data_IF_742315908787
#
_entry.id   IF_742315908787
#
_cell.length_a   1.000
_cell.length_b   1.000
_cell.length_c   1.000
_cell.angle_alpha   90.00
_cell.angle_beta   90.00
_cell.angle_gamma   90.00
#
_symmetry.space_group_name_H-M   'P 1'
#
loop_
_entity.id
_entity.type
_entity.pdbx_description
1 polymer ?
#
# COMPACT_ATOMS: atom_id res chain seq x y z
N UNK A 1 23.79 9.86 -0.20
CA UNK A 1 22.79 9.28 -0.74
C UNK A 1 21.79 10.54 -0.38
N UNK A 2 21.11 11.65 -1.38
CA UNK A 2 20.23 12.72 -1.19
C UNK A 2 19.11 11.73 -1.31
N UNK A 3 18.09 12.23 -0.05
CA UNK A 3 17.08 11.58 0.53
C UNK A 3 15.85 12.86 -0.20
N UNK A 4 14.89 12.44 -0.63
CA UNK A 4 13.28 13.05 -1.39
C UNK A 4 13.30 14.07 -0.18
N UNK A 5 13.03 15.13 -0.90
CA UNK A 5 12.40 16.28 -0.30
C UNK A 5 10.82 16.45 0.70
N UNK A 6 10.47 14.77 0.11
CA UNK A 6 9.25 14.23 1.32
C UNK A 6 9.18 12.95 1.77
N UNK A 7 9.36 13.64 2.97
CA UNK A 7 9.21 11.97 4.24
C UNK A 7 8.31 11.90 5.05
N UNK A 8 7.77 10.74 4.97
CA UNK A 8 6.45 10.44 5.89
C UNK A 8 6.93 9.66 6.89
N UNK A 9 6.88 9.93 8.28
CA UNK A 9 7.49 9.68 9.45
C UNK A 9 6.37 8.44 9.82
N UNK A 10 6.83 7.34 10.22
CA UNK A 10 6.46 6.13 11.04
C UNK A 10 6.23 6.30 12.80
N UNK A 11 5.68 6.39 13.40
CA UNK A 11 5.61 5.96 14.72
C UNK A 11 7.00 5.65 15.13
N UNK A 12 7.66 5.64 16.44
CA UNK A 12 8.21 4.92 16.56
C UNK A 12 7.81 3.14 17.74
N UNK A 13 7.58 2.33 17.01
CA UNK A 13 7.07 1.12 17.85
C UNK A 13 7.94 -0.10 17.64
N UNK A 14 7.21 -1.52 18.85
CA UNK A 14 8.15 -2.63 18.69
C UNK A 14 8.37 -3.05 17.60
N UNK A 15 9.52 -3.98 17.05
CA UNK A 15 10.29 -4.20 16.02
C UNK A 15 9.51 -5.22 15.17
N UNK A 16 8.31 -6.24 15.89
CA UNK A 16 7.42 -6.75 15.46
C UNK A 16 6.80 -6.02 14.80
N UNK A 17 6.13 -5.01 15.42
CA UNK A 17 5.12 -4.03 14.62
C UNK A 17 5.11 -3.50 13.33
N UNK A 18 6.44 -2.59 13.50
CA UNK A 18 7.16 -2.45 12.37
C UNK A 18 7.01 -2.08 10.98
N UNK A 19 6.72 -3.35 10.83
CA UNK A 19 6.45 -3.94 9.58
C UNK A 19 5.02 -3.69 9.08
N UNK A 20 4.06 -3.72 9.68
CA UNK A 20 3.00 -3.65 9.38
C UNK A 20 2.20 -2.11 9.45
N UNK A 21 3.17 -1.19 10.29
CA UNK A 21 2.86 0.26 10.21
C UNK A 21 4.00 0.77 8.79
N UNK A 22 4.95 0.21 8.21
CA UNK A 22 5.29 0.72 6.84
C UNK A 22 4.85 0.02 6.19
N UNK A 23 3.64 -0.81 5.80
CA UNK A 23 3.12 -0.60 4.64
C UNK A 23 1.84 -0.43 4.60
N UNK A 24 1.52 0.55 5.40
CA UNK A 24 -0.01 1.37 5.47
C UNK A 24 0.28 2.63 4.35
N UNK A 25 1.47 3.28 4.69
CA UNK A 25 1.68 4.38 3.35
C UNK A 25 1.84 3.97 2.10
N UNK A 26 2.18 2.80 1.77
CA UNK A 26 2.09 2.24 0.47
C UNK A 26 1.20 1.88 -0.10
N UNK A 27 0.01 1.36 0.91
CA UNK A 27 -1.29 0.88 0.86
C UNK A 27 -2.52 1.89 0.60
N UNK A 28 -1.80 2.95 1.14
CA UNK A 28 -2.56 4.60 0.77
C UNK A 28 -2.13 5.09 -0.22
N UNK A 29 -1.13 4.71 -1.41
CA UNK A 29 -0.27 5.51 -2.11
C UNK A 29 -0.92 5.17 -3.25
N UNK A 30 -1.17 3.40 -3.20
CA UNK A 30 -1.50 2.63 -4.00
C UNK A 30 -2.96 2.80 -4.25
N UNK A 31 -3.54 3.07 -3.43
CA UNK A 31 -5.32 3.32 -3.35
C UNK A 31 -5.39 4.66 -4.12
N UNK A 32 -4.66 5.81 -3.65
CA UNK A 32 -4.32 7.07 -3.82
C UNK A 32 -4.22 7.22 -5.67
N UNK A 33 -3.38 6.50 -6.01
CA UNK A 33 -3.09 6.85 -7.47
C UNK A 33 -4.15 5.77 -8.31
N UNK A 34 -4.65 4.71 -7.85
CA UNK A 34 -5.61 3.77 -8.54
C UNK A 34 -6.79 4.44 -8.77
N UNK A 35 -7.49 5.64 -7.39
CA UNK A 35 -8.52 6.85 -7.66
C UNK A 35 -8.29 7.26 -8.67
N UNK A 36 -6.87 7.95 -8.52
CA UNK A 36 -6.62 9.51 -9.85
C UNK A 36 -6.67 8.97 -11.17
N UNK A 37 -6.41 7.17 -11.16
CA UNK A 37 -6.26 6.83 -12.55
C UNK A 37 -7.69 6.57 -13.27
N UNK A 38 -8.77 6.31 -12.02
CA UNK A 38 -10.20 5.83 -12.51
C UNK A 38 -9.91 4.17 -12.52
N UNK A 39 -9.31 3.46 -12.08
CA UNK A 39 -9.05 2.17 -11.65
C UNK A 39 -10.38 1.91 -10.55
N UNK A 40 -10.86 0.54 -11.71
CA UNK A 40 -11.86 -0.36 -10.20
C UNK A 40 -10.84 -0.82 -8.82
N UNK A 41 -10.76 -0.23 -7.70
CA UNK A 41 -10.21 -0.71 -6.88
C UNK A 41 -10.34 -1.92 -6.22
N UNK A 42 -12.26 -2.35 -5.44
CA UNK A 42 -12.59 -3.05 -5.48
C UNK A 42 -11.60 -4.55 -6.51
N UNK A 43 -12.29 -4.61 -7.57
CA UNK A 43 -12.27 -5.14 -8.57
C UNK A 43 -11.20 -5.40 -9.45
N UNK A 44 -9.87 -5.26 -8.92
CA UNK A 44 -8.64 -5.09 -10.16
C UNK A 44 -8.82 -6.50 -10.89
N UNK A 45 -8.17 -5.85 -12.39
CA UNK A 45 -8.18 -6.29 -13.63
C UNK A 45 -7.81 -7.59 -13.49
N UNK A 46 -8.01 -8.66 -13.60
CA UNK A 46 -7.12 -10.00 -13.39
C UNK A 46 -7.04 -11.03 -11.80
N UNK A 47 -7.94 -10.07 -11.05
CA UNK A 47 -7.62 -10.62 -9.55
C UNK A 47 -8.80 -11.22 -9.28
N UNK A 48 -8.92 -12.06 -8.82
CA UNK A 48 -10.17 -12.76 -7.47
C UNK A 48 -9.66 -12.17 -6.11
N UNK A 49 -10.98 -12.34 -5.50
CA UNK A 49 -10.60 -12.20 -3.63
C UNK A 49 -9.88 -13.43 -3.34
N UNK A 50 -10.47 -14.84 -3.89
CA UNK A 50 -9.53 -15.81 -3.68
C UNK A 50 -10.14 -17.10 -4.66
N UNK A 51 -8.57 -17.61 -5.14
CA UNK A 51 -8.24 -18.80 -6.72
C UNK A 51 -8.64 -20.00 -5.90
N UNK A 52 -9.92 -20.41 -6.64
CA UNK A 52 -10.20 -21.61 -5.71
C UNK A 52 -10.06 -22.96 -6.92
N UNK A 53 -9.43 -22.96 -8.10
CA UNK A 53 -9.06 -23.55 -9.17
C UNK A 53 -8.08 -24.77 -9.13
N UNK A 54 -8.00 -25.86 -8.63
CA UNK A 54 -7.01 -26.78 -8.96
C UNK A 54 -6.40 -27.24 -10.07
#
# INVERSE_FOLDING_TARGET
IEASDRFIGIPSTGEFLLPILEVIPLQLLAYHVAVRRGCDIDQPRNLAKSVTVE
#
